data_IF_520507606724
#
_entry.id   IF_520507606724
#
_cell.length_a   1.000
_cell.length_b   1.000
_cell.length_c   1.000
_cell.angle_alpha   90.00
_cell.angle_beta   90.00
_cell.angle_gamma   90.00
#
_symmetry.space_group_name_H-M   'P 1'
#
loop_
_entity.id
_entity.type
_entity.pdbx_description
1 polymer ?
#
# COMPACT_ATOMS: atom_id res chain seq x y z
N UNK A 1 17.57 -4.31 -63.27
CA UNK A 1 17.65 -3.72 -62.14
C UNK A 1 15.92 -3.77 -61.45
N UNK A 2 16.36 -4.51 -60.17
CA UNK A 2 14.77 -4.93 -59.63
C UNK A 2 14.85 -3.62 -58.70
N UNK A 3 13.71 -2.80 -58.48
CA UNK A 3 13.51 -1.91 -57.45
C UNK A 3 12.96 -2.06 -56.31
N UNK A 4 13.55 -1.64 -55.26
CA UNK A 4 13.60 -1.88 -53.91
C UNK A 4 12.57 -0.88 -53.31
N UNK A 5 11.01 -1.28 -53.07
CA UNK A 5 10.38 -0.75 -52.49
C UNK A 5 10.14 -1.11 -51.44
N UNK A 6 10.74 0.75 -50.69
CA UNK A 6 10.91 0.44 -49.40
C UNK A 6 9.51 1.03 -48.58
N UNK A 7 9.14 -0.17 -47.51
CA UNK A 7 8.01 -0.38 -46.88
C UNK A 7 8.39 0.82 -45.88
N UNK A 8 6.70 1.19 -45.38
CA UNK A 8 6.61 2.23 -44.40
C UNK A 8 7.07 1.43 -43.37
N UNK A 9 7.68 2.15 -42.47
CA UNK A 9 7.57 1.61 -41.15
C UNK A 9 6.31 2.17 -40.38
N UNK A 10 5.52 1.43 -40.06
CA UNK A 10 4.52 1.30 -39.31
C UNK A 10 5.04 2.20 -37.93
N UNK A 11 4.35 3.22 -37.85
CA UNK A 11 4.64 4.41 -36.71
C UNK A 11 3.88 3.31 -35.74
N UNK A 12 4.74 3.11 -34.37
CA UNK A 12 3.96 2.29 -32.95
C UNK A 12 3.45 3.57 -32.51
N UNK A 13 1.91 3.11 -31.92
CA UNK A 13 1.08 4.13 -31.34
C UNK A 13 1.92 4.96 -29.83
N UNK A 14 2.25 5.89 -30.00
CA UNK A 14 3.19 6.52 -28.55
C UNK A 14 1.81 6.60 -27.62
N UNK A 15 1.85 5.11 -27.17
CA UNK A 15 0.73 5.12 -25.78
C UNK A 15 1.08 5.60 -24.40
N UNK A 16 1.56 6.84 -24.30
CA UNK A 16 1.37 6.95 -22.94
C UNK A 16 0.85 6.27 -22.10
N UNK A 17 1.30 5.74 -21.19
CA UNK A 17 0.89 4.81 -20.03
C UNK A 17 -0.84 5.51 -19.46
N UNK A 18 -1.46 4.57 -19.42
CA UNK A 18 -2.81 4.84 -18.87
C UNK A 18 -2.79 5.52 -17.49
N UNK A 19 -3.20 6.53 -17.12
CA UNK A 19 -3.43 7.57 -16.10
C UNK A 19 -4.01 7.37 -15.08
N UNK A 20 -3.18 6.83 -13.99
CA UNK A 20 -4.13 6.40 -12.90
C UNK A 20 -5.16 6.83 -12.46
N UNK A 21 -6.08 5.42 -11.91
CA UNK A 21 -7.19 6.13 -11.57
C UNK A 21 -7.03 6.35 -10.15
N UNK A 22 -7.89 6.94 -9.36
CA UNK A 22 -8.19 7.14 -8.19
C UNK A 22 -9.63 7.47 -7.95
N UNK A 23 -9.91 6.69 -7.08
CA UNK A 23 -11.56 6.49 -6.20
C UNK A 23 -11.40 7.60 -5.16
N UNK A 24 -12.63 8.63 -4.55
CA UNK A 24 -12.12 9.46 -3.70
C UNK A 24 -13.77 8.79 -3.19
N UNK A 25 -14.06 8.60 -2.30
CA UNK A 25 -15.06 7.99 -1.38
C UNK A 25 -15.43 8.97 -0.19
N UNK A 26 -16.28 9.72 0.30
CA UNK A 26 -16.87 10.46 0.99
C UNK A 26 -18.37 10.98 0.68
N UNK A 27 -18.92 11.07 2.08
CA UNK A 27 -20.06 11.62 1.89
C UNK A 27 -20.73 13.03 1.47
N UNK A 28 -19.73 13.75 1.76
CA UNK A 28 -19.47 15.66 1.48
C UNK A 28 -19.77 15.79 -0.40
N UNK A 29 -20.08 15.98 -0.67
CA UNK A 29 -20.49 16.45 -2.04
C UNK A 29 -19.41 17.46 -2.27
N UNK A 30 -19.33 18.41 -1.75
CA UNK A 30 -18.29 19.42 -1.56
C UNK A 30 -16.92 19.49 -1.85
N UNK A 31 -16.15 18.61 -0.81
CA UNK A 31 -15.14 17.90 -0.42
C UNK A 31 -15.01 16.64 -2.05
N UNK A 32 -15.90 15.92 -2.34
CA UNK A 32 -16.03 15.14 -3.65
C UNK A 32 -15.14 15.71 -4.75
N UNK A 33 -15.68 16.75 -4.66
CA UNK A 33 -16.12 17.49 -6.18
C UNK A 33 -14.88 18.21 -6.52
N UNK A 34 -14.52 19.33 -4.92
CA UNK A 34 -13.14 19.32 -4.90
C UNK A 34 -11.68 18.43 -4.70
N UNK A 35 -11.75 17.57 -4.75
CA UNK A 35 -10.65 16.69 -4.50
C UNK A 35 -10.35 16.19 -6.29
N UNK A 36 -11.94 15.32 -7.22
CA UNK A 36 -11.93 15.36 -8.15
C UNK A 36 -11.15 16.45 -9.27
N UNK A 37 -11.42 17.82 -8.82
CA UNK A 37 -10.84 18.53 -9.46
C UNK A 37 -9.32 18.99 -9.18
N UNK A 38 -9.21 18.99 -8.14
CA UNK A 38 -7.74 19.65 -7.50
C UNK A 38 -6.58 17.78 -8.42
N UNK A 39 -7.22 16.64 -7.94
CA UNK A 39 -6.23 16.03 -8.96
C UNK A 39 -6.24 15.26 -10.26
N UNK A 40 -7.45 16.02 -10.86
CA UNK A 40 -7.30 15.67 -12.26
C UNK A 40 -6.70 16.56 -12.79
N UNK A 41 -6.87 17.95 -12.03
CA UNK A 41 -5.36 19.08 -12.61
C UNK A 41 -4.27 18.60 -12.64
N UNK A 42 -3.89 17.52 -11.56
CA UNK A 42 -2.39 16.80 -11.79
C UNK A 42 -2.54 15.75 -12.76
N UNK A 43 -3.36 15.33 -13.42
CA UNK A 43 -3.37 14.31 -14.46
C UNK A 43 -3.65 13.04 -13.78
N UNK A 44 -4.53 12.84 -12.94
CA UNK A 44 -5.17 11.62 -12.71
C UNK A 44 -6.91 11.69 -12.92
N UNK A 45 -6.80 10.28 -13.42
CA UNK A 45 -8.29 9.93 -13.75
C UNK A 45 -8.95 9.85 -12.57
N UNK A 46 -10.11 10.56 -12.13
CA UNK A 46 -10.93 9.93 -10.56
C UNK A 46 -12.35 9.65 -10.55
N UNK A 47 -12.34 8.96 -9.65
CA UNK A 47 -13.93 8.43 -9.98
C UNK A 47 -14.53 8.57 -8.35
N UNK A 48 -15.31 9.07 -8.39
CA UNK A 48 -16.11 9.27 -6.88
C UNK A 48 -16.98 8.34 -6.61
N UNK A 49 -17.07 8.13 -5.47
CA UNK A 49 -18.54 7.14 -4.44
C UNK A 49 -19.09 8.38 -3.23
N UNK A 50 -20.51 8.05 -3.14
CA UNK A 50 -21.07 8.64 -1.92
C UNK A 50 -20.77 7.66 -0.56
N UNK A 51 -20.40 6.11 -0.80
CA UNK A 51 -20.58 5.46 0.48
C UNK A 51 -20.10 3.98 -0.14
N UNK A 52 -19.87 3.37 0.80
CA UNK A 52 -19.19 1.77 0.49
C UNK A 52 -19.55 1.37 -0.43
N UNK A 53 -20.97 1.50 -0.86
CA UNK A 53 -21.77 0.23 -1.99
C UNK A 53 -21.50 0.62 -3.40
N UNK A 54 -21.27 2.37 -3.18
CA UNK A 54 -20.95 2.96 -4.55
C UNK A 54 -19.57 2.62 -4.75
N UNK A 55 -19.24 2.45 -3.58
CA UNK A 55 -17.42 2.41 -4.02
C UNK A 55 -17.16 1.27 -4.21
N UNK A 56 -17.44 -0.26 -3.75
CA UNK A 56 -17.71 -1.55 -4.26
C UNK A 56 -18.18 -1.37 -5.69
N UNK A 57 -18.96 -0.55 -6.51
CA UNK A 57 -19.81 -0.80 -7.59
C UNK A 57 -18.80 0.04 -9.01
N UNK A 58 -17.94 0.61 -7.74
CA UNK A 58 -16.96 1.26 -8.71
C UNK A 58 -15.77 0.09 -8.91
N UNK A 59 -15.27 0.10 -8.01
CA UNK A 59 -14.28 -1.38 -7.94
C UNK A 59 -14.63 -2.65 -8.68
N UNK A 60 -15.92 -2.95 -8.43
CA UNK A 60 -16.40 -4.22 -9.65
C UNK A 60 -16.09 -3.67 -11.59
N UNK A 61 -16.09 -1.96 -11.59
CA UNK A 61 -16.30 -2.10 -13.31
C UNK A 61 -14.96 -1.75 -13.37
N UNK A 62 -14.21 -1.32 -12.30
CA UNK A 62 -12.49 -0.61 -13.22
C UNK A 62 -11.64 -1.00 -12.06
N UNK A 63 -10.24 -1.19 -12.60
CA UNK A 63 -9.09 -1.09 -11.47
C UNK A 63 -8.86 0.14 -11.17
N UNK A 64 -9.01 0.64 -10.10
CA UNK A 64 -8.24 1.79 -9.35
C UNK A 64 -6.93 1.55 -8.84
N UNK A 65 -6.65 2.77 -9.14
CA UNK A 65 -5.02 2.76 -8.28
C UNK A 65 -4.79 3.14 -7.00
N UNK A 66 -5.62 3.92 -5.99
CA UNK A 66 -5.67 4.46 -5.00
C UNK A 66 -6.84 4.67 -4.88
N UNK A 67 -7.62 4.66 -3.19
CA UNK A 67 -8.38 5.15 -2.63
C UNK A 67 -8.56 6.41 -1.87
N UNK A 68 -9.01 7.09 -1.97
CA UNK A 68 -9.17 8.27 -0.95
C UNK A 68 -10.36 8.00 -0.07
N UNK A 69 -10.76 7.53 1.33
CA UNK A 69 -11.28 7.07 1.67
C UNK A 69 -11.90 7.63 3.33
N UNK A 70 -13.28 8.59 3.38
CA UNK A 70 -13.47 9.53 4.20
C UNK A 70 -14.08 8.23 5.30
N UNK A 71 -13.58 8.70 6.95
CA UNK A 71 -14.05 7.56 7.91
C UNK A 71 -15.56 8.04 8.78
N UNK A 72 -15.80 9.13 8.46
CA UNK A 72 -17.16 9.17 9.01
C UNK A 72 -18.08 9.09 7.77
N UNK A 73 -18.53 7.94 7.41
CA UNK A 73 -19.60 8.25 6.33
C UNK A 73 -20.71 7.08 6.86
N UNK A 74 -22.03 7.09 6.24
CA UNK A 74 -23.20 6.69 6.94
C UNK A 74 -23.07 5.40 6.42
N UNK A 75 -23.82 4.39 6.93
CA UNK A 75 -23.63 3.37 6.95
C UNK A 75 -22.64 2.40 7.00
N UNK A 76 -21.88 1.80 6.48
CA UNK A 76 -20.57 1.37 6.49
C UNK A 76 -19.62 2.73 7.06
N UNK A 77 -18.83 2.35 7.66
CA UNK A 77 -17.72 3.66 8.50
C UNK A 77 -16.22 3.13 7.63
N UNK A 78 -15.60 4.14 7.55
CA UNK A 78 -14.62 4.34 6.76
C UNK A 78 -13.30 3.22 7.31
N UNK A 79 -13.21 2.61 8.64
CA UNK A 79 -12.72 2.09 9.15
C UNK A 79 -12.72 0.48 8.86
N UNK A 80 -14.45 0.14 8.76
CA UNK A 80 -14.73 -1.26 8.67
C UNK A 80 -14.45 -1.48 7.05
N UNK A 81 -14.69 -0.66 6.42
CA UNK A 81 -14.19 -0.51 4.68
C UNK A 81 -12.88 -0.68 4.35
N UNK A 82 -11.77 -0.55 5.04
CA UNK A 82 -10.71 0.14 5.21
C UNK A 82 -9.75 -1.39 5.92
N UNK A 83 -10.26 -2.01 6.86
CA UNK A 83 -10.61 -3.48 7.18
C UNK A 83 -10.87 -4.62 6.12
N UNK A 84 -11.98 -4.44 5.67
CA UNK A 84 -12.60 -5.39 4.75
C UNK A 84 -11.38 -5.06 3.47
N UNK A 85 -11.53 -3.85 2.91
CA UNK A 85 -10.25 -3.90 1.68
C UNK A 85 -8.96 -4.15 1.68
N UNK A 86 -8.23 -4.52 2.99
CA UNK A 86 -6.86 -4.72 3.12
C UNK A 86 -6.77 -6.56 3.49
N UNK A 87 -8.38 -7.20 3.30
CA UNK A 87 -8.01 -8.71 2.95
C UNK A 87 -7.90 -8.96 1.96
N UNK A 88 -8.42 -8.11 0.59
CA UNK A 88 -8.84 -8.53 -0.61
C UNK A 88 -7.39 -7.96 -1.58
N UNK A 89 -6.03 -7.49 -1.31
CA UNK A 89 -5.15 -7.64 -1.97
C UNK A 89 -5.69 -6.12 -2.95
N UNK A 90 -6.64 -5.14 -2.20
CA UNK A 90 -7.21 -4.21 -2.77
C UNK A 90 -6.46 -3.06 -3.30
N UNK A 91 -6.56 -1.83 -3.58
CA UNK A 91 -5.38 -0.85 -3.86
C UNK A 91 -5.49 -0.26 -3.03
N UNK A 92 -3.94 0.66 -2.57
CA UNK A 92 -4.07 1.41 -1.09
C UNK A 92 -5.19 2.04 -0.62
N UNK A 93 -5.04 2.28 0.56
CA UNK A 93 -5.93 3.18 1.01
C UNK A 93 -5.31 4.47 1.83
N UNK A 94 -6.04 5.56 1.47
CA UNK A 94 -5.63 6.93 1.45
C UNK A 94 -7.32 7.36 2.69
N UNK A 95 -6.98 7.14 4.11
CA UNK A 95 -7.97 7.80 4.85
C UNK A 95 -7.83 9.06 5.40
N UNK A 96 -9.22 9.71 4.83
CA UNK A 96 -9.37 10.58 5.29
C UNK A 96 -10.40 11.05 6.48
N UNK A 97 -9.71 12.35 7.58
CA UNK A 97 -10.77 12.26 8.78
C UNK A 97 -10.88 13.08 9.48
N UNK A 98 -11.74 13.62 10.21
CA UNK A 98 -11.78 14.76 11.02
C UNK A 98 -11.25 14.45 12.14
N UNK A 99 -11.43 12.90 12.60
CA UNK A 99 -10.82 12.55 14.43
C UNK A 99 -9.17 12.92 13.97
N UNK A 100 -8.52 14.13 14.14
CA UNK A 100 -7.35 14.23 14.21
C UNK A 100 -6.78 13.47 15.48
N UNK A 101 -7.04 12.98 16.53
CA UNK A 101 -6.20 12.25 17.53
C UNK A 101 -5.12 10.79 17.33
N UNK A 102 -4.05 11.55 17.97
CA UNK A 102 -3.18 10.09 17.54
C UNK A 102 -3.68 8.42 17.46
N UNK A 103 -4.59 7.95 18.89
CA UNK A 103 -5.36 6.89 19.09
C UNK A 103 -5.91 6.51 17.09
N UNK A 104 -6.77 7.50 17.23
CA UNK A 104 -7.41 6.86 16.13
C UNK A 104 -6.84 6.53 14.49
N UNK A 105 -5.69 7.93 14.02
CA UNK A 105 -4.88 7.51 13.76
C UNK A 105 -4.14 6.14 13.34
N UNK A 106 -3.25 5.77 14.73
CA UNK A 106 -2.81 4.57 15.03
C UNK A 106 -3.97 3.34 14.60
N UNK A 107 -4.82 3.60 15.27
CA UNK A 107 -6.06 2.51 14.66
C UNK A 107 -6.18 2.25 12.96
N UNK A 108 -6.21 3.53 12.17
CA UNK A 108 -6.63 3.69 11.06
C UNK A 108 -5.24 3.05 10.29
N UNK A 109 -3.98 2.89 10.57
CA UNK A 109 -2.96 2.06 10.14
C UNK A 109 -2.99 1.04 10.63
N UNK A 110 -3.28 0.60 11.49
CA UNK A 110 -3.32 -0.85 12.03
C UNK A 110 -4.35 -1.56 11.52
N UNK A 111 -5.20 -1.45 11.13
CA UNK A 111 -6.31 -1.94 10.44
C UNK A 111 -6.08 -1.98 8.45
N UNK A 112 -4.94 -1.38 8.36
CA UNK A 112 -4.58 -1.67 6.58
C UNK A 112 -4.32 -0.06 5.99
N UNK A 113 -4.94 1.02 6.43
CA UNK A 113 -4.37 2.14 5.57
C UNK A 113 -3.24 2.35 5.41
N UNK A 114 -2.68 2.86 4.59
CA UNK A 114 -1.42 2.83 3.65
C UNK A 114 -0.84 4.29 3.96
N UNK A 115 -1.86 5.22 4.38
CA UNK A 115 -1.45 6.62 4.61
C UNK A 115 -2.93 7.13 5.25
N UNK A 116 -2.52 8.06 6.65
CA UNK A 116 -3.87 8.75 7.21
C UNK A 116 -3.47 10.37 6.97
N UNK A 117 -4.80 11.00 6.61
CA UNK A 117 -4.26 12.50 7.02
C UNK A 117 -5.88 12.89 7.54
N UNK A 118 -5.19 14.24 8.39
CA UNK A 118 -6.46 14.57 9.60
C UNK A 118 -7.25 15.60 8.70
N UNK A 119 -8.53 15.56 8.68
CA UNK A 119 -9.20 16.82 7.95
C UNK A 119 -9.12 18.64 9.00
N UNK A 120 -8.79 19.31 8.44
CA UNK A 120 -8.72 20.10 7.45
C UNK A 120 -7.65 19.61 6.86
N UNK A 121 -6.97 18.79 5.62
CA UNK A 121 -5.81 18.75 5.13
C UNK A 121 -6.14 19.56 3.95
N UNK A 122 -4.50 19.83 3.20
CA UNK A 122 -4.67 21.12 2.00
C UNK A 122 -4.58 20.29 0.68
N UNK A 123 -5.30 20.54 -0.63
CA UNK A 123 -5.25 19.97 -1.68
C UNK A 123 -3.38 19.48 -1.83
N UNK A 124 -2.58 20.69 -1.39
CA UNK A 124 -0.74 20.32 -1.71
C UNK A 124 -0.76 18.73 -1.29
N UNK A 125 -1.10 18.94 0.24
CA UNK A 125 -0.75 17.30 1.41
C UNK A 125 -1.17 15.90 0.63
N UNK A 126 -2.37 16.21 0.06
CA UNK A 126 -3.51 15.08 -0.52
C UNK A 126 -2.50 14.93 -1.51
N UNK A 127 -2.25 15.54 -2.37
CA UNK A 127 -1.38 15.53 -4.05
C UNK A 127 -0.34 14.43 -3.04
N UNK A 128 0.12 15.27 -2.33
CA UNK A 128 1.78 14.88 -1.63
C UNK A 128 2.12 13.21 -1.58
N UNK A 129 0.66 12.96 -1.00
CA UNK A 129 0.17 11.93 0.04
C UNK A 129 -0.16 10.94 -0.89
N UNK A 130 -1.01 11.01 -1.97
CA UNK A 130 -1.11 9.95 -3.16
C UNK A 130 0.20 9.84 -3.91
N UNK A 131 0.91 10.70 -4.14
CA UNK A 131 2.07 10.60 -4.87
C UNK A 131 3.04 9.26 -4.02
N UNK A 132 3.09 9.42 -2.84
CA UNK A 132 3.82 8.99 -2.17
C UNK A 132 3.36 7.21 -2.06
N UNK A 133 2.00 7.18 -2.06
CA UNK A 133 1.08 6.01 -1.59
C UNK A 133 1.58 5.84 -3.46
N UNK A 134 1.23 6.24 -4.40
CA UNK A 134 1.11 5.67 -5.89
C UNK A 134 2.98 4.72 -6.19
N UNK A 135 3.73 5.32 -5.57
CA UNK A 135 5.12 5.22 -5.22
C UNK A 135 5.31 3.90 -4.99
N UNK A 136 5.26 3.96 -4.03
CA UNK A 136 5.50 2.54 -2.96
C UNK A 136 4.79 1.81 -4.36
N UNK A 137 3.97 1.80 -4.65
CA UNK A 137 3.16 0.53 -5.00
C UNK A 137 3.71 0.18 -7.11
N UNK A 138 4.32 1.46 -7.36
CA UNK A 138 5.02 1.66 -8.53
C UNK A 138 6.41 0.83 -8.63
N UNK A 139 6.86 0.93 -7.37
CA UNK A 139 8.40 0.67 -6.85
C UNK A 139 8.07 -0.57 -6.48
N UNK A 140 6.82 -1.43 -6.23
CA UNK A 140 6.56 -2.69 -5.59
C UNK A 140 6.66 -3.03 -7.11
N UNK A 141 5.97 -2.60 -8.19
CA UNK A 141 5.69 -3.51 -9.44
C UNK A 141 6.84 -3.58 -9.89
N UNK A 142 7.79 -2.74 -9.90
CA UNK A 142 8.82 -2.59 -10.65
C UNK A 142 9.97 -3.39 -10.36
N UNK A 143 10.11 -3.47 -9.20
CA UNK A 143 11.34 -4.87 -8.21
C UNK A 143 10.53 -6.27 -8.05
N UNK A 144 9.76 -6.31 -9.05
CA UNK A 144 8.84 -7.79 -8.15
C UNK A 144 8.68 -8.53 -9.60
N UNK A 145 9.94 -8.81 -10.11
CA UNK A 145 9.93 -10.35 -10.87
C UNK A 145 10.36 -11.60 -10.11
N UNK A 146 10.51 -10.94 -8.83
CA UNK A 146 11.48 -12.02 -7.92
C UNK A 146 10.73 -12.90 -6.42
N UNK A 147 10.59 -13.73 -6.74
CA UNK A 147 10.68 -14.48 -5.65
C UNK A 147 11.34 -14.64 -4.25
N UNK A 148 11.47 -14.92 -3.49
CA UNK A 148 12.38 -14.99 -2.58
C UNK A 148 11.65 -16.16 -1.28
N UNK A 149 12.72 -17.36 -0.76
CA UNK A 149 12.93 -18.25 0.04
C UNK A 149 13.50 -18.24 1.42
N UNK A 150 12.77 -18.65 2.23
CA UNK A 150 13.37 -18.52 3.79
C UNK A 150 12.86 -19.12 4.80
N UNK A 151 13.35 -20.38 5.09
CA UNK A 151 12.69 -21.19 6.51
C UNK A 151 11.72 -21.84 5.50
N UNK A 152 11.97 -22.67 4.38
CA UNK A 152 10.42 -22.72 3.78
C UNK A 152 9.58 -22.15 3.61
N UNK A 153 9.40 -20.76 3.93
CA UNK A 153 8.56 -19.79 3.58
C UNK A 153 8.45 -19.38 2.13
N UNK A 154 7.80 -18.79 1.24
CA UNK A 154 7.90 -18.11 0.22
C UNK A 154 7.30 -17.21 0.12
N UNK A 155 7.83 -16.34 -0.67
CA UNK A 155 7.37 -14.56 -0.40
C UNK A 155 7.34 -14.12 -1.77
N UNK A 156 6.65 -13.67 -2.75
CA UNK A 156 6.05 -13.20 -4.16
C UNK A 156 6.04 -12.04 -3.85
N UNK A 157 6.61 -11.08 -4.02
CA UNK A 157 6.49 -9.48 -3.91
C UNK A 157 5.74 -9.30 -5.36
N UNK A 158 6.15 -9.45 -6.42
CA UNK A 158 4.89 -9.22 -7.38
C UNK A 158 3.61 -9.27 -7.50
N UNK A 159 3.09 -10.84 -6.99
CA UNK A 159 1.94 -10.99 -6.23
C UNK A 159 1.03 -10.75 -5.23
N UNK A 160 2.16 -10.27 -4.20
CA UNK A 160 1.63 -9.77 -2.68
C UNK A 160 1.37 -10.91 -2.32
N UNK A 161 1.58 -12.39 -1.98
CA UNK A 161 1.87 -12.86 -1.51
C UNK A 161 2.80 -13.94 -1.10
N UNK A 162 2.12 -14.65 0.87
CA UNK A 162 3.50 -14.43 1.39
C UNK A 162 2.85 -16.43 1.66
N UNK A 163 3.45 -17.34 1.19
CA UNK A 163 2.96 -19.07 1.49
C UNK A 163 3.96 -19.24 2.55
N UNK A 164 3.50 -19.78 3.43
CA UNK A 164 3.76 -20.57 4.65
C UNK A 164 4.78 -21.95 4.01
N UNK A 165 5.65 -22.78 5.07
CA UNK A 165 5.81 -24.04 4.42
C UNK A 165 5.43 -25.18 4.16
N UNK A 166 3.91 -24.95 4.58
CA UNK A 166 2.81 -26.06 4.40
C UNK A 166 2.29 -25.65 3.10
N UNK A 167 2.70 -24.41 2.19
CA UNK A 167 2.09 -24.40 1.04
C UNK A 167 0.53 -23.11 1.62
N UNK A 168 0.38 -22.79 2.64
CA UNK A 168 -0.82 -22.20 2.64
C UNK A 168 -0.58 -20.51 2.70
N UNK A 169 -0.93 -20.36 2.28
CA UNK A 169 -1.50 -18.52 1.32
C UNK A 169 -1.62 -17.81 2.70
N UNK A 170 -0.79 -17.07 3.53
CA UNK A 170 -1.21 -15.78 4.34
C UNK A 170 -1.20 -14.39 4.21
N UNK A 171 -2.33 -14.25 4.20
CA UNK A 171 -2.96 -12.56 4.59
C UNK A 171 -2.26 -11.75 5.15
N UNK A 172 -1.76 -10.62 4.48
CA UNK A 172 -0.97 -9.84 5.52
C UNK A 172 -1.74 -8.69 4.51
N UNK A 173 -1.58 -7.67 5.83
CA UNK A 173 -1.79 -6.37 5.44
C UNK A 173 -0.91 -5.42 4.55
N UNK A 174 -1.01 -4.60 3.72
CA UNK A 174 -0.05 -3.83 3.36
C UNK A 174 1.34 -3.47 3.65
N UNK A 175 0.48 -2.97 5.54
CA UNK A 175 2.13 -2.45 6.26
C UNK A 175 3.31 -3.62 6.46
N UNK A 176 2.53 -4.92 6.17
CA UNK A 176 3.06 -5.75 7.06
C UNK A 176 3.51 -6.37 6.24
N UNK A 177 3.27 -6.34 4.87
CA UNK A 177 3.81 -7.17 3.30
C UNK A 177 5.20 -5.90 3.71
N UNK A 178 5.34 -5.00 3.22
CA UNK A 178 6.52 -3.50 3.31
C UNK A 178 6.97 -3.79 4.62
N UNK A 179 6.63 -4.36 5.65
CA UNK A 179 7.95 -4.68 6.62
C UNK A 179 8.34 -5.75 6.33
N UNK A 180 7.77 -7.07 5.90
CA UNK A 180 8.60 -8.66 5.40
C UNK A 180 9.33 -8.16 4.45
N UNK A 181 9.20 -6.84 3.52
CA UNK A 181 9.69 -6.61 2.33
C UNK A 181 11.45 -6.02 3.19
N UNK A 182 11.25 -5.18 3.82
CA UNK A 182 12.33 -4.53 4.26
C UNK A 182 13.24 -5.82 5.09
N UNK A 183 12.85 -6.52 5.39
CA UNK A 183 13.11 -7.68 5.86
C UNK A 183 14.69 -8.63 5.18
N UNK A 184 13.26 -8.77 3.90
CA UNK A 184 13.75 -9.93 2.94
C UNK A 184 15.20 -8.99 2.09
N UNK A 185 14.67 -7.92 1.80
CA UNK A 185 15.55 -7.03 1.02
C UNK A 185 17.23 -6.92 1.30
N UNK A 186 16.92 -6.80 3.39
CA UNK A 186 18.42 -6.77 3.74
C UNK A 186 18.47 -7.61 5.06
N UNK A 187 18.16 -8.99 4.72
CA UNK A 187 18.65 -10.01 5.51
C UNK A 187 19.66 -9.94 6.28
N UNK A 188 19.72 -10.61 7.61
CA UNK A 188 20.78 -10.38 8.57
C UNK A 188 21.00 -9.29 8.66
N UNK A 189 20.39 -7.86 8.82
CA UNK A 189 20.96 -6.72 9.16
C UNK A 189 19.58 -6.31 10.62
N UNK A 190 20.54 -5.36 10.97
CA UNK A 190 19.65 -4.55 12.41
C UNK A 190 19.08 -3.33 11.44
N UNK A 191 17.43 -3.39 11.24
CA UNK A 191 16.92 -1.92 10.58
C UNK A 191 16.22 -1.48 12.31
N UNK A 192 16.53 -0.21 11.99
CA UNK A 192 16.37 0.80 12.89
C UNK A 192 14.80 0.79 13.02
N UNK A 193 13.86 1.40 13.64
CA UNK A 193 12.53 1.71 13.64
C UNK A 193 12.52 2.62 12.70
N UNK A 194 13.12 3.70 12.69
CA UNK A 194 13.20 4.92 11.97
C UNK A 194 12.99 4.34 10.05
N UNK A 195 14.42 3.13 9.72
CA UNK A 195 14.50 2.57 8.49
C UNK A 195 12.88 1.59 8.14
N UNK A 196 12.62 0.92 9.53
CA UNK A 196 11.22 0.23 8.93
C UNK A 196 10.33 0.83 8.56
N UNK A 197 10.08 2.22 9.38
CA UNK A 197 8.69 3.13 8.98
C UNK A 197 8.71 3.78 7.71
N UNK A 198 10.01 4.19 7.11
CA UNK A 198 10.32 4.92 6.32
C UNK A 198 9.89 3.73 4.76
N UNK A 199 10.84 2.20 5.07
CA UNK A 199 10.13 1.13 4.28
C UNK A 199 8.97 1.22 4.18
N UNK A 200 7.90 1.08 5.02
CA UNK A 200 6.75 0.77 5.22
C UNK A 200 5.56 1.79 4.38
N UNK A 201 6.28 3.42 4.27
CA UNK A 201 5.42 4.28 4.22
C UNK A 201 6.23 5.72 3.68
N UNK A 202 7.33 5.47 3.48
CA UNK A 202 7.66 6.58 2.63
C UNK A 202 8.02 8.05 3.67
N UNK A 203 9.15 9.28 3.28
CA UNK A 203 10.00 9.90 4.07
C UNK A 203 8.90 11.01 4.84
N UNK A 204 8.10 11.24 4.88
CA UNK A 204 6.95 11.88 5.91
C UNK A 204 6.24 11.69 7.67
N UNK A 205 7.05 10.90 8.48
CA UNK A 205 5.86 10.93 9.05
C UNK A 205 6.75 10.83 10.94
N UNK A 206 6.82 11.96 11.29
CA UNK A 206 6.90 11.45 12.80
C UNK A 206 5.86 10.68 14.16
N UNK A 207 4.72 10.66 13.53
CA UNK A 207 3.68 9.84 14.45
C UNK A 207 3.90 8.39 14.70
N UNK A 208 4.97 8.09 13.70
CA UNK A 208 4.92 6.11 13.17
C UNK A 208 5.43 5.30 14.44
N UNK A 209 6.27 5.76 14.83
CA UNK A 209 7.37 4.77 15.64
C UNK A 209 6.91 3.74 16.80
N UNK A 210 5.32 3.96 17.47
CA UNK A 210 4.97 3.25 17.81
C UNK A 210 3.75 1.79 16.93
N UNK A 211 3.64 2.59 15.79
CA UNK A 211 3.01 1.71 14.32
C UNK A 211 3.95 0.51 14.49
N UNK A 212 4.98 1.01 13.82
CA UNK A 212 6.31 -0.12 13.53
C UNK A 212 5.92 -1.30 14.43
N UNK A 213 6.17 -1.12 15.90
CA UNK A 213 6.33 -2.09 17.23
C UNK A 213 4.86 -3.10 16.46
N UNK A 214 3.68 -2.31 16.44
CA UNK A 214 2.24 -3.16 16.38
C UNK A 214 2.65 -4.01 14.75
N UNK A 215 3.32 -3.85 14.04
CA UNK A 215 3.13 -4.74 12.37
C UNK A 215 3.73 -5.47 12.63
N UNK A 216 5.29 -5.33 13.11
CA UNK A 216 6.31 -6.06 13.46
C UNK A 216 5.82 -7.60 14.50
N UNK A 217 4.77 -6.90 15.73
CA UNK A 217 4.19 -7.69 16.35
C UNK A 217 3.40 -8.98 15.87
N UNK A 218 2.74 -7.87 14.68
CA UNK A 218 1.17 -9.06 14.19
C UNK A 218 1.69 -9.78 13.04
N UNK A 219 3.13 -9.43 12.58
CA UNK A 219 4.07 -10.22 11.21
C UNK A 219 4.35 -10.99 12.03
N UNK A 220 5.28 -11.04 12.95
CA UNK A 220 5.85 -12.16 14.03
C UNK A 220 5.02 -13.28 14.36
N UNK A 221 3.56 -13.00 14.91
CA UNK A 221 2.36 -13.43 14.58
C UNK A 221 2.26 -14.50 14.14
N UNK A 222 2.01 -14.33 13.03
CA UNK A 222 1.90 -14.59 11.45
C UNK A 222 2.81 -15.32 11.09
N UNK A 223 3.93 -15.10 11.18
CA UNK A 223 5.35 -15.95 11.06
C UNK A 223 5.90 -16.91 11.72
N UNK A 224 4.93 -16.94 13.18
CA UNK A 224 4.95 -18.15 13.64
C UNK A 224 4.53 -19.41 13.60
N UNK A 225 5.15 -20.17 12.70
CA UNK A 225 4.53 -21.70 12.46
C UNK A 225 4.72 -22.67 12.79
N UNK A 226 6.44 -22.55 13.28
CA UNK A 226 7.05 -23.49 13.71
C UNK A 226 8.08 -23.25 14.84
N UNK A 227 7.47 -22.25 15.77
CA UNK A 227 8.39 -21.44 17.13
C UNK A 227 9.88 -20.83 16.91
N UNK A 228 10.44 -20.82 15.42
CA UNK A 228 11.12 -19.64 15.21
C UNK A 228 11.07 -18.59 15.41
N UNK A 229 12.14 -17.72 15.95
CA UNK A 229 12.42 -16.56 16.06
C UNK A 229 12.59 -16.12 14.64
N UNK A 230 12.20 -15.97 13.71
CA UNK A 230 12.41 -14.73 12.58
C UNK A 230 12.76 -13.53 12.96
N UNK A 231 12.46 -12.43 13.73
CA UNK A 231 11.88 -11.13 13.96
C UNK A 231 12.98 -11.18 15.02
N UNK A 232 13.41 -10.93 15.81
CA UNK A 232 14.58 -10.53 16.86
C UNK A 232 14.40 -8.83 17.44
N UNK A 233 14.19 -8.64 18.17
CA UNK A 233 14.44 -7.00 18.91
C UNK A 233 15.75 -7.07 19.42
N UNK A 234 16.47 -5.98 18.94
CA UNK A 234 17.68 -5.34 19.72
C UNK A 234 17.59 -4.18 20.29
N UNK A 235 17.68 -4.42 21.45
CA UNK A 235 16.76 -3.34 22.54
C UNK A 235 17.88 -2.05 21.92
N UNK A 236 17.23 -0.64 21.97
CA UNK A 236 17.89 0.49 21.59
C UNK A 236 18.16 0.54 20.17
N UNK A 237 18.38 -0.53 19.20
CA UNK A 237 18.63 -0.18 17.60
C UNK A 237 17.54 -1.09 17.14
N UNK A 238 16.86 -1.80 16.83
CA UNK A 238 15.13 -1.81 16.39
C UNK A 238 15.13 -3.32 15.90
N UNK A 239 15.39 -3.93 14.78
CA UNK A 239 14.65 -5.36 14.72
C UNK A 239 16.06 -5.83 13.61
N UNK A 240 15.41 -7.85 14.12
CA UNK A 240 17.01 -8.18 13.21
C UNK A 240 15.99 -9.23 12.85
N UNK A 241 16.14 -9.87 11.28
CA UNK A 241 15.26 -10.98 10.58
C UNK A 241 16.59 -11.81 10.56
N UNK A 242 16.42 -13.16 11.30
CA UNK A 242 17.36 -14.06 11.74
C UNK A 242 17.30 -15.33 10.29
N UNK A 243 16.51 -15.04 9.33
CA UNK A 243 17.02 -16.32 8.45
C UNK A 243 17.40 -15.53 7.17
N UNK A 244 17.97 -16.79 6.72
CA UNK A 244 18.64 -16.38 5.28
C UNK A 244 17.54 -16.73 4.04
N UNK A 245 17.63 -15.17 3.12
CA UNK A 245 16.85 -15.25 2.19
C UNK A 245 18.02 -15.65 1.00
N UNK A 246 16.92 -17.01 0.15
CA UNK A 246 17.23 -17.03 -0.98
C UNK A 246 16.28 -16.46 -1.86
N UNK A 247 16.83 -16.52 -3.04
CA UNK A 247 16.11 -15.77 -4.02
C UNK A 247 15.84 -17.24 -5.12
N UNK A 248 14.59 -17.01 -5.37
CA UNK A 248 13.59 -18.28 -6.08
C UNK A 248 13.65 -18.23 -7.62
#
# INVERSE_FOLDING_TARGET
MPNSASEPHAAVPDMLPPKPTLLVVDDDHMIRTLLAQSLGLHGYHVETATNAQEMDSVLARQTVSLILLDVMMPGEDGLSVCRRLARTGAPPVVMLSALGDEPDRILGLEIGASHYLSKPCSPREILATVRAALRTRDQQDASDSRAFGFLGWRVDFAAHELFDPDGTLIDLTDGEFAVLRAFVERPRRVLARDALLEAARGPDTEAFDRAIDVQVSRLRRKLRSRGDDIIRTIRNEGYFFVPRVVRL
#
